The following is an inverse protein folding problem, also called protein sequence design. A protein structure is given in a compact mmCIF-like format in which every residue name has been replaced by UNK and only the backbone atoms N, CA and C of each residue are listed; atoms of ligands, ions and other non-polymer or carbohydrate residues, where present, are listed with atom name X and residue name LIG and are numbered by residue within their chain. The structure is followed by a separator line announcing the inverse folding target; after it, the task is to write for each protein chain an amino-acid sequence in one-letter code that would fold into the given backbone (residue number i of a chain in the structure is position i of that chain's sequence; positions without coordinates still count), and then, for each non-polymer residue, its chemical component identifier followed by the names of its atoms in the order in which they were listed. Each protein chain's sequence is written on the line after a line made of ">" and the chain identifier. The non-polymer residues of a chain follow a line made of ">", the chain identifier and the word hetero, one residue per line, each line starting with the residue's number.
data_IF_320431073405
#
_entry.id   IF_320431073405
#
_cell.length_a   1.000
_cell.length_b   1.000
_cell.length_c   1.000
_cell.angle_alpha   90.00
_cell.angle_beta   90.00
_cell.angle_gamma   90.00
#
_symmetry.space_group_name_H-M   'P 1'
#
loop_
_entity.id
_entity.type
_entity.pdbx_description
1 polymer ?
#
# COMPACT_ATOMS: atom_id res chain seq x y z
N UNK A 1 6.77 5.60 -5.19
CA UNK A 1 5.12 5.96 -5.26
C UNK A 1 4.43 4.64 -5.17
N UNK A 2 3.56 4.27 -4.79
CA UNK A 2 2.55 3.44 -4.50
C UNK A 2 2.19 2.14 -5.98
N UNK A 3 2.48 1.13 -6.15
CA UNK A 3 2.29 0.66 -7.44
C UNK A 3 0.34 -0.33 -7.39
N UNK A 4 0.23 -0.33 -6.13
CA UNK A 4 -1.14 -0.19 -6.00
C UNK A 4 -1.88 0.10 -5.08
N UNK A 5 -2.98 1.03 -4.77
CA UNK A 5 -3.70 1.22 -3.95
C UNK A 5 -5.21 0.82 -4.03
N UNK A 6 -5.72 0.04 -3.04
CA UNK A 6 -6.86 -0.44 -2.94
C UNK A 6 -7.94 -0.30 -1.74
N UNK A 7 -9.04 -0.36 -2.05
CA UNK A 7 -9.99 -0.12 -1.06
C UNK A 7 -10.99 -1.30 -1.37
N UNK A 8 -11.04 -1.89 -0.42
CA UNK A 8 -12.04 -3.17 -0.17
C UNK A 8 -12.99 -2.83 0.62
N UNK A 9 -14.26 -3.84 0.83
CA UNK A 9 -14.88 -3.99 2.31
C UNK A 9 -14.31 -5.00 3.26
N UNK A 10 -14.06 -4.71 4.30
CA UNK A 10 -13.49 -5.40 5.49
C UNK A 10 -13.99 -6.40 5.68
N UNK A 11 -15.36 -6.98 6.01
CA UNK A 11 -15.90 -8.15 5.98
C UNK A 11 -15.50 -9.46 4.56
N UNK A 12 -16.18 -8.69 3.39
CA UNK A 12 -16.23 -9.67 2.58
C UNK A 12 -15.37 -8.94 1.23
N UNK A 13 -14.33 -8.07 1.54
CA UNK A 13 -13.23 -8.28 0.33
C UNK A 13 -13.12 -7.71 -0.59
N UNK A 14 -14.77 -7.17 -0.75
CA UNK A 14 -15.05 -7.06 -2.41
C UNK A 14 -14.67 -5.32 -2.49
N UNK A 15 -13.69 -5.26 -4.08
CA UNK A 15 -13.30 -4.27 -4.13
C UNK A 15 -14.15 -2.97 -4.29
N UNK A 16 -13.92 -2.03 -3.92
CA UNK A 16 -14.31 -0.96 -4.34
C UNK A 16 -13.85 0.14 -4.77
N UNK A 17 -12.63 0.36 -4.77
CA UNK A 17 -11.53 1.30 -5.43
C UNK A 17 -10.28 0.18 -5.76
N UNK A 18 -10.04 0.13 -7.33
CA UNK A 18 -8.35 0.32 -7.28
C UNK A 18 -7.76 0.74 -8.22
N UNK A 19 -6.87 1.06 -7.93
CA UNK A 19 -5.71 2.00 -8.68
C UNK A 19 -4.52 1.39 -8.72
N UNK A 20 -3.91 1.05 -9.84
CA UNK A 20 -2.76 1.00 -10.87
C UNK A 20 -1.83 1.77 -11.25
N UNK A 21 -0.43 1.54 -10.77
CA UNK A 21 0.52 2.68 -11.01
C UNK A 21 0.78 2.47 -12.98
N UNK A 22 0.33 3.16 -13.42
CA UNK A 22 0.96 2.72 -15.15
C UNK A 22 2.24 2.20 -14.98
N UNK A 23 2.17 1.31 -16.21
CA UNK A 23 3.36 -0.27 -16.51
C UNK A 23 3.31 -0.94 -15.37
N UNK A 24 2.49 -1.18 -13.90
CA UNK A 24 1.64 -2.06 -13.56
C UNK A 24 0.70 -3.04 -14.38
N UNK A 25 1.28 -4.09 -13.88
CA UNK A 25 0.06 -4.93 -14.29
C UNK A 25 -1.25 -5.02 -13.20
N UNK A 26 -2.24 -5.07 -13.37
CA UNK A 26 -3.25 -5.04 -12.42
C UNK A 26 -3.60 -6.21 -11.57
N UNK A 27 -3.62 -6.33 -10.25
CA UNK A 27 -3.58 -7.52 -9.47
C UNK A 27 -5.12 -8.42 -10.29
N UNK A 28 -5.02 -9.70 -9.81
CA UNK A 28 -5.68 -10.48 -10.10
C UNK A 28 -6.83 -10.44 -8.70
N UNK A 29 -7.89 -10.93 -9.13
CA UNK A 29 -8.98 -11.13 -7.91
C UNK A 29 -8.78 -12.32 -7.26
N UNK A 30 -8.29 -12.86 -6.53
CA UNK A 30 -7.08 -14.09 -6.01
C UNK A 30 -6.09 -13.41 -5.12
N UNK A 31 -5.47 -12.38 -5.68
CA UNK A 31 -4.98 -11.73 -4.91
C UNK A 31 -5.22 -10.65 -4.05
N UNK A 32 -6.12 -9.75 -4.73
CA UNK A 32 -7.02 -9.09 -3.35
C UNK A 32 -7.76 -9.64 -2.66
N UNK A 33 -8.64 -11.12 -3.02
CA UNK A 33 -9.29 -11.52 -1.92
C UNK A 33 -8.16 -12.09 -0.57
N UNK A 34 -7.04 -12.37 -1.16
CA UNK A 34 -5.76 -13.13 -0.17
C UNK A 34 -5.15 -12.01 0.51
N UNK A 35 -5.11 -10.92 0.52
CA UNK A 35 -5.01 -9.60 0.86
C UNK A 35 -5.77 -9.28 1.64
N UNK A 36 -7.14 -9.40 1.70
CA UNK A 36 -7.96 -9.21 2.77
C UNK A 36 -8.70 -10.08 3.83
N UNK A 37 -8.03 -11.68 2.88
CA UNK A 37 -7.95 -12.68 4.11
C UNK A 37 -7.29 -12.23 4.94
N UNK A 38 -5.77 -12.28 4.75
CA UNK A 38 -4.74 -12.01 5.78
C UNK A 38 -5.10 -10.71 7.10
N UNK A 39 -6.07 -10.07 6.33
CA UNK A 39 -6.21 -8.74 7.56
C UNK A 39 -7.26 -9.21 8.47
N UNK A 40 -8.18 -9.82 7.75
CA UNK A 40 -9.60 -11.11 8.52
C UNK A 40 -9.15 -11.92 9.50
N UNK A 41 -8.06 -12.25 8.65
CA UNK A 41 -7.34 -13.50 9.90
C UNK A 41 -6.67 -12.78 11.16
N UNK A 42 -6.08 -11.46 11.22
CA UNK A 42 -5.42 -11.18 11.94
C UNK A 42 -6.36 -10.41 12.52
N UNK A 43 -7.57 -9.78 12.00
CA UNK A 43 -8.65 -9.25 12.62
C UNK A 43 -9.79 -9.94 13.90
N UNK A 44 -10.11 -11.28 13.49
CA UNK A 44 -10.17 -12.43 14.12
C UNK A 44 -9.89 -12.60 15.14
N UNK A 45 -8.76 -11.94 15.64
CA UNK A 45 -8.01 -12.80 16.49
C UNK A 45 -7.45 -10.93 17.71
N UNK A 46 -8.57 -10.28 17.20
CA UNK A 46 -8.28 -8.69 17.65
C UNK A 46 -6.89 -8.32 17.66
N UNK A 47 -6.27 -8.61 16.14
CA UNK A 47 -4.84 -7.76 16.05
C UNK A 47 -5.10 -7.51 14.71
N UNK A 48 -4.76 -5.74 15.20
CA UNK A 48 -4.30 -4.81 13.59
C UNK A 48 -3.26 -5.03 12.90
N UNK A 49 -3.21 -5.44 11.63
CA UNK A 49 -2.42 -5.51 10.92
C UNK A 49 -1.95 -4.40 9.86
N UNK A 50 -0.76 -3.86 10.54
CA UNK A 50 0.16 -2.56 10.19
C UNK A 50 0.52 -3.04 8.79
N UNK A 51 1.73 -3.57 8.54
CA UNK A 51 2.34 -4.05 7.33
C UNK A 51 3.25 -5.31 7.06
N UNK A 52 3.70 -5.29 6.13
CA UNK A 52 4.64 -6.55 5.98
C UNK A 52 5.40 -6.13 4.88
N UNK A 53 6.46 -7.33 4.70
CA UNK A 53 7.77 -6.58 3.81
C UNK A 53 8.00 -8.29 2.94
N UNK A 54 7.75 -7.97 1.87
CA UNK A 54 8.34 -9.63 0.84
C UNK A 54 9.12 -8.94 0.46
N UNK A 55 9.83 -10.17 -0.45
CA UNK A 55 10.86 -9.31 -1.31
C UNK A 55 11.63 -8.45 -2.39
N UNK A 56 10.63 -7.92 -2.53
CA UNK A 56 10.34 -6.82 -3.98
C UNK A 56 9.18 -5.59 -3.43
N UNK A 57 8.16 -5.87 -2.44
CA UNK A 57 7.18 -4.82 -1.72
C UNK A 57 7.12 -4.99 -0.58
N UNK A 58 6.71 -3.94 0.11
CA UNK A 58 6.26 -3.57 0.84
C UNK A 58 4.50 -3.20 1.02
N UNK A 59 4.11 -4.09 1.82
CA UNK A 59 1.87 -3.71 1.70
C UNK A 59 1.94 -3.67 2.88
N UNK A 60 0.94 -2.32 3.04
CA UNK A 60 0.59 -1.55 4.76
C UNK A 60 -0.85 -1.69 4.51
N UNK A 61 -1.58 -1.98 5.29
CA UNK A 61 -3.03 -2.13 5.78
C UNK A 61 -3.79 -1.17 6.37
N UNK A 62 -4.83 -0.58 6.30
CA UNK A 62 -5.43 0.11 7.24
C UNK A 62 -6.83 0.07 7.25
N UNK A 63 -7.22 -0.26 8.63
CA UNK A 63 -9.27 -0.31 8.82
C UNK A 63 -9.34 1.01 9.10
N UNK A 64 -10.71 1.40 8.53
CA UNK A 64 -11.19 2.58 8.59
C UNK A 64 -12.54 1.89 9.13
N UNK A 65 -13.15 2.08 10.18
CA UNK A 65 -14.71 2.14 10.85
C UNK A 65 -15.01 0.34 10.43
N UNK A 66 -14.53 -0.57 10.79
CA UNK A 66 -14.46 -1.89 10.73
C UNK A 66 -15.50 -2.14 9.28
N UNK A 67 -15.65 -1.04 8.37
CA UNK A 67 -16.34 -1.07 6.74
C UNK A 67 -15.57 -1.42 5.75
N UNK A 68 -13.95 -0.30 5.61
CA UNK A 68 -13.02 -0.95 4.80
C UNK A 68 -11.98 -1.22 4.97
N UNK A 69 -11.40 -1.62 4.44
CA UNK A 69 -9.87 -1.29 3.92
C UNK A 69 -9.23 -1.06 2.92
N UNK A 70 -8.09 0.07 3.51
CA UNK A 70 -7.46 0.41 2.36
C UNK A 70 -5.69 -0.39 2.68
N UNK A 71 -5.22 -0.66 1.14
CA UNK A 71 -4.46 -1.51 1.43
C UNK A 71 -3.42 -0.45 0.07
N UNK A 72 -2.08 -0.77 0.51
CA UNK A 72 -1.49 0.17 -0.26
C UNK A 72 0.17 -0.90 -0.51
N UNK A 73 0.12 -1.16 -2.28
CA UNK A 73 1.35 -2.06 -2.26
C UNK A 73 2.34 -1.05 -2.59
N UNK A 74 3.96 -0.84 -2.34
CA UNK A 74 4.66 0.03 -2.68
C UNK A 74 6.05 -1.08 -2.98
N UNK A 75 6.96 -1.16 -3.50
CA UNK A 75 8.33 -1.13 -4.20
C UNK A 75 9.64 -1.15 -2.62
N UNK A 76 9.52 -2.14 -2.71
CA UNK A 76 10.67 -1.91 -1.17
C UNK A 76 12.18 -1.88 -1.50
N UNK A 77 12.84 -0.78 -1.75
CA UNK A 77 13.89 -0.45 -1.79
C UNK A 77 14.82 -1.28 -1.11
N UNK A 78 14.73 -1.83 0.35
CA UNK A 78 15.81 -2.26 1.78
C UNK A 78 16.48 -3.71 0.99
N UNK A 79 15.95 -4.08 0.01
CA UNK A 79 16.69 -5.52 -0.08
C UNK A 79 17.82 -5.02 -0.83
N UNK A 80 18.41 -4.16 -1.58
CA UNK A 80 19.80 -4.32 -2.26
C UNK A 80 20.84 -3.52 -1.81
N UNK A 81 20.52 -2.78 -0.30
CA UNK A 81 21.93 -1.92 0.17
C UNK A 81 22.61 -3.18 1.41
N UNK A 82 21.31 -4.57 1.66
CA UNK A 82 22.37 -5.02 2.60
C UNK A 82 23.04 -6.27 1.60
N UNK A 83 24.00 -5.97 0.63
CA UNK A 83 24.65 -7.25 -0.21
C UNK A 83 25.80 -6.37 -0.61
N UNK A 84 25.59 -5.00 -0.21
CA UNK A 84 27.43 -4.62 -1.28
C UNK A 84 27.81 -3.97 0.77
N UNK A 85 27.99 -3.77 1.87
CA UNK A 85 28.76 -4.05 2.61
C UNK A 85 29.73 -5.59 3.19
N UNK A 86 30.81 -5.74 2.14
CA UNK A 86 31.67 -6.75 2.24
C UNK A 86 32.43 -7.02 0.72
N UNK A 87 33.41 -5.63 0.09
CA UNK A 87 34.62 -6.13 -0.40
C UNK A 87 35.37 -4.78 -0.24
N UNK A 88 36.67 -4.65 0.35
CA UNK A 88 38.04 -4.71 0.23
C UNK A 88 38.06 -3.43 0.30
N UNK A 89 38.71 -2.57 1.58
CA UNK A 89 39.65 -1.48 0.89
C UNK A 89 40.99 -1.70 -0.10
N UNK A 90 41.21 -0.98 -1.46
CA UNK A 90 42.46 -0.74 -2.00
C UNK A 90 42.58 0.35 -2.95
N UNK A 91 42.74 1.48 -2.96
CA UNK A 91 43.48 2.32 -3.96
C UNK A 91 43.02 3.13 -5.13
N UNK A 92 43.65 4.19 -5.20
CA UNK A 92 44.09 5.41 -6.60
C UNK A 92 43.05 6.00 -7.35
N UNK A 93 42.54 7.30 -6.75
CA UNK A 93 42.48 8.77 -7.68
C UNK A 93 42.58 8.08 -8.93
N UNK A 94 41.39 9.16 -9.50
CA UNK A 94 41.08 9.87 -10.38
C UNK A 94 39.33 10.38 -10.31
N UNK A 95 39.72 12.00 -10.39
CA UNK A 95 38.59 13.34 -9.79
C UNK A 95 38.04 13.73 -11.48
N UNK A 96 36.79 12.93 -11.74
CA UNK A 96 35.84 13.32 -12.67
C UNK A 96 34.50 12.37 -12.65
N UNK A 97 33.71 12.14 -11.61
CA UNK A 97 32.53 11.62 -11.43
C UNK A 97 31.69 13.04 -11.20
N UNK A 98 30.50 12.99 -12.05
CA UNK A 98 29.22 14.03 -11.97
C UNK A 98 28.85 13.62 -10.75
N UNK A 99 28.38 14.78 -10.17
CA UNK A 99 27.83 14.59 -8.41
C UNK A 99 26.78 14.04 -8.63
N UNK A 100 26.00 12.77 -7.93
CA UNK A 100 25.22 11.54 -7.66
C UNK A 100 24.05 12.62 -7.38
N UNK A 101 23.10 12.67 -7.78
CA UNK A 101 21.27 12.72 -7.50
C UNK A 101 20.94 11.50 -6.79
N UNK A 102 21.45 10.65 -5.98
CA UNK A 102 21.04 9.85 -5.40
C UNK A 102 19.70 10.96 -4.19
N UNK A 103 18.43 11.22 -4.77
CA UNK A 103 16.92 11.39 -3.61
C UNK A 103 16.90 10.08 -3.11
N UNK A 104 17.90 10.01 -2.00
CA UNK A 104 17.33 8.44 -1.20
C UNK A 104 16.22 8.82 -0.21
N UNK A 105 14.59 9.51 -0.67
CA UNK A 105 13.75 9.53 0.19
C UNK A 105 13.43 7.99 0.18
N UNK A 106 13.93 7.71 0.98
CA UNK A 106 12.94 6.51 1.80
C UNK A 106 11.65 6.56 2.19
N UNK A 107 11.12 5.48 1.41
CA UNK A 107 9.43 5.76 1.52
C UNK A 107 9.22 4.45 3.12
N UNK A 108 8.81 5.08 3.90
CA UNK A 108 8.53 4.39 5.09
C UNK A 108 7.06 4.12 5.38
N UNK A 109 7.01 3.00 6.22
CA UNK A 109 5.21 2.92 6.54
C UNK A 109 4.50 4.11 7.09
N UNK A 110 5.13 4.76 7.66
CA UNK A 110 4.50 6.31 8.33
C UNK A 110 3.96 7.34 7.35
N UNK A 111 5.22 7.18 6.06
CA UNK A 111 4.64 7.68 4.82
C UNK A 111 3.35 7.05 4.05
N UNK A 112 3.38 5.86 3.92
CA UNK A 112 1.93 4.64 3.55
C UNK A 112 0.83 4.88 4.45
N UNK A 113 1.26 4.56 5.25
CA UNK A 113 0.00 5.48 6.39
C UNK A 113 -0.58 6.37 6.09
N UNK A 114 -0.19 7.45 6.45
CA UNK A 114 -0.57 8.68 5.84
C UNK A 114 -1.02 8.47 4.89
N UNK A 115 -0.61 8.41 3.78
CA UNK A 115 -1.36 8.31 2.08
C UNK A 115 -2.30 7.75 1.92
N UNK A 116 -3.09 6.58 3.19
CA UNK A 116 -4.09 6.41 3.06
C UNK A 116 -4.99 6.99 4.05
N UNK A 117 -4.58 7.58 5.18
CA UNK A 117 -5.28 8.67 5.66
C UNK A 117 -6.01 9.34 4.46
N UNK A 118 -5.03 9.95 3.87
CA UNK A 118 -5.48 10.86 2.56
C UNK A 118 -6.60 10.61 2.12
N UNK A 119 -5.98 9.37 1.44
CA UNK A 119 -7.22 8.64 0.40
C UNK A 119 -8.73 8.32 1.41
N UNK A 120 -8.23 8.05 2.04
CA UNK A 120 -9.86 7.76 3.12
C UNK A 120 -11.15 8.84 3.48
N UNK A 121 -9.83 10.04 3.66
CA UNK A 121 -10.59 11.49 3.92
C UNK A 121 -11.15 12.38 2.30
N UNK A 122 -10.18 11.82 1.32
CA UNK A 122 -11.16 12.02 0.19
C UNK A 122 -12.15 11.20 -0.64
N UNK A 123 -12.47 9.72 -0.23
CA UNK A 123 -13.48 9.31 -0.41
C UNK A 123 -14.34 9.55 0.96
N UNK A 124 -14.17 10.36 1.84
CA UNK A 124 -15.52 10.38 2.84
C UNK A 124 -15.52 12.16 2.17
N UNK A 125 -15.00 12.52 1.58
CA UNK A 125 -15.21 14.18 1.06
C UNK A 125 -16.33 14.02 -0.11
N UNK A 126 -16.15 12.61 -1.17
CA UNK A 126 -16.42 12.79 -2.36
C UNK A 126 -18.41 11.69 -2.57
N UNK A 127 -18.18 10.76 -1.29
CA UNK A 127 -18.86 9.89 -0.92
C UNK A 127 -19.68 10.15 0.17
N UNK A 128 -19.48 10.92 1.32
CA UNK A 128 -19.87 11.03 2.51
C UNK A 128 -19.63 9.88 3.74
N UNK A 129 -19.45 10.33 4.67
CA UNK A 129 -18.82 9.00 5.88
C UNK A 129 -19.31 8.46 6.18
N UNK A 130 -20.86 8.13 6.31
CA UNK A 130 -22.06 7.22 6.31
C UNK A 130 -22.49 6.35 5.31
N UNK A 131 -22.00 6.47 3.99
CA UNK A 131 -22.15 5.55 3.30
C UNK A 131 -20.72 5.12 3.22
N UNK A 132 -19.65 5.15 3.46
CA UNK A 132 -18.33 4.72 3.99
C UNK A 132 -18.55 3.59 4.67
N UNK A 133 -19.11 3.64 6.08
CA UNK A 133 -19.42 2.91 7.43
C UNK A 133 -20.91 2.04 7.06
N UNK A 134 -21.78 2.27 6.39
CA UNK A 134 -23.01 1.47 6.79
C UNK A 134 -23.07 1.09 4.98
N UNK A 135 -22.44 0.60 4.40
CA UNK A 135 -22.62 0.12 3.05
C UNK A 135 -23.65 -0.67 2.94
N UNK A 136 -24.57 -0.10 1.89
CA UNK A 136 -25.67 -0.66 1.78
C UNK A 136 -25.77 -1.67 0.51
N UNK A 137 -24.97 -0.15 -0.18
CA UNK A 137 -25.33 -0.77 -1.56
C UNK A 137 -24.27 -1.60 -2.12
N UNK A 138 -23.34 -1.82 -2.49
CA UNK A 138 -21.84 -1.95 -2.51
C UNK A 138 -21.66 -1.32 -4.34
N UNK A 139 -22.50 -1.94 -5.74
CA UNK A 139 -22.73 -1.57 -6.59
C UNK A 139 -22.67 0.07 -6.61
N UNK A 140 -23.56 0.22 -5.93
CA UNK A 140 -23.55 2.44 -6.18
C UNK A 140 -22.59 2.82 -5.47
N UNK A 141 -22.09 2.50 -4.63
CA UNK A 141 -20.63 3.23 -3.62
C UNK A 141 -19.58 2.76 -4.35
N UNK A 142 -18.98 1.37 -5.26
CA UNK A 142 -18.53 1.57 -6.53
C UNK A 142 -18.26 2.65 -7.67
N UNK A 143 -19.46 2.56 -7.82
CA UNK A 143 -19.97 4.13 -9.09
C UNK A 143 -19.44 5.22 -8.49
N UNK A 144 -20.20 5.71 -7.29
CA UNK A 144 -19.61 6.74 -6.65
C UNK A 144 -18.13 6.79 -6.99
N UNK A 145 -17.46 6.46 -6.26
CA UNK A 145 -15.60 6.30 -6.10
C UNK A 145 -15.21 5.80 -7.23
N UNK A 146 -15.98 5.93 -8.67
CA UNK A 146 -14.96 5.30 -9.56
C UNK A 146 -13.87 7.19 -10.98
#
# INVERSE_FOLDING_TARGET
>A
MAEHILCVTASGGIPLLTRTKPGCSPLSFPVVGALNGVHMFASNRDVNLLSTISENHRIVWKVFQDSIVLIAIVPSVDLKMKGRENVTEENDSDPSEPLSRHSSSTITDAHVSRLLDNVFHSLVLLTGLEELTNIRNVDRLKKDLR
#
